data_IF_357300386306
#
_entry.id   IF_357300386306
#
_cell.length_a   1.000
_cell.length_b   1.000
_cell.length_c   1.000
_cell.angle_alpha   90.00
_cell.angle_beta   90.00
_cell.angle_gamma   90.00
#
_symmetry.space_group_name_H-M   'P 1'
#
loop_
_entity.id
_entity.type
_entity.pdbx_description
1 polymer ?
#
# COMPACT_ATOMS: atom_id res chain seq x y z
N UNK A 1 -9.86 22.99 59.08
CA UNK A 1 -10.58 21.80 58.38
C UNK A 1 -9.77 22.79 57.00
N UNK A 2 -8.81 22.48 56.48
CA UNK A 2 -7.92 23.16 54.79
C UNK A 2 -7.06 22.70 54.59
N UNK A 3 -6.81 21.35 54.11
CA UNK A 3 -5.52 21.15 53.69
C UNK A 3 -5.74 20.08 52.48
N UNK A 4 -6.97 19.69 52.29
CA UNK A 4 -7.16 18.31 51.37
C UNK A 4 -7.74 18.92 50.03
N UNK A 5 -7.65 20.64 50.00
CA UNK A 5 -8.77 20.88 48.52
C UNK A 5 -7.42 21.18 47.67
N UNK A 6 -6.09 21.12 47.98
CA UNK A 6 -4.95 22.05 47.61
C UNK A 6 -4.08 20.99 46.39
N UNK A 7 -4.62 19.36 46.95
CA UNK A 7 -4.07 18.29 46.24
C UNK A 7 -4.75 17.68 45.63
N UNK A 8 -5.71 18.15 44.50
CA UNK A 8 -6.44 17.82 43.55
C UNK A 8 -6.47 18.70 42.25
N UNK A 9 -5.63 19.56 42.71
CA UNK A 9 -4.96 20.26 41.12
C UNK A 9 -3.64 20.16 40.61
N UNK A 10 -3.08 19.30 40.66
CA UNK A 10 -1.54 19.29 40.50
C UNK A 10 -1.67 17.99 39.40
N UNK A 11 -2.50 17.23 39.20
CA UNK A 11 -2.86 16.02 38.52
C UNK A 11 -3.32 15.97 37.33
N UNK A 12 -3.34 17.14 36.47
CA UNK A 12 -4.26 17.26 35.21
C UNK A 12 -2.82 17.78 33.98
N UNK A 13 -1.51 18.37 34.80
CA UNK A 13 -0.57 18.95 33.82
C UNK A 13 0.32 18.04 32.85
N UNK A 14 0.38 16.70 32.79
CA UNK A 14 1.24 15.82 31.94
C UNK A 14 0.44 15.04 31.40
N UNK A 15 1.04 15.48 29.71
CA UNK A 15 0.97 14.24 28.48
C UNK A 15 -0.23 15.14 27.53
N UNK A 16 0.14 16.01 26.82
CA UNK A 16 0.35 15.99 25.58
C UNK A 16 1.15 16.12 24.40
N UNK A 17 2.26 15.32 24.21
CA UNK A 17 3.60 15.33 23.47
C UNK A 17 3.97 13.61 23.03
N UNK A 18 3.11 13.05 22.52
CA UNK A 18 3.55 12.07 21.71
C UNK A 18 2.84 12.14 20.58
N UNK A 19 2.59 13.08 19.47
CA UNK A 19 1.69 12.65 18.29
C UNK A 19 3.25 12.97 17.48
N UNK A 20 4.54 13.01 17.77
CA UNK A 20 5.65 12.68 16.79
C UNK A 20 5.70 11.16 15.75
N UNK A 21 4.60 10.95 14.99
CA UNK A 21 5.15 10.12 14.34
C UNK A 21 6.47 11.11 13.26
N UNK A 22 7.32 9.59 13.92
CA UNK A 22 8.81 10.04 12.69
C UNK A 22 8.27 8.85 11.78
N UNK A 23 7.95 9.06 10.91
CA UNK A 23 7.50 8.23 9.36
C UNK A 23 8.70 8.14 8.72
N UNK A 24 9.95 7.44 9.38
CA UNK A 24 11.42 6.74 8.42
C UNK A 24 11.37 5.62 6.95
N UNK A 25 10.28 5.13 6.99
CA UNK A 25 10.43 3.78 5.90
C UNK A 25 9.75 3.93 4.98
N UNK A 26 8.98 4.89 4.23
CA UNK A 26 8.26 4.98 3.14
C UNK A 26 7.92 6.36 2.45
N UNK A 27 8.98 6.87 2.39
CA UNK A 27 9.19 8.20 1.99
C UNK A 27 8.44 8.15 0.44
N UNK A 28 7.76 8.46 0.13
CA UNK A 28 7.19 8.47 -1.99
C UNK A 28 7.63 8.31 -2.36
N UNK A 29 8.27 7.34 -3.34
CA UNK A 29 9.29 7.58 -4.66
C UNK A 29 8.76 8.28 -5.34
N UNK A 30 8.62 9.94 -5.46
CA UNK A 30 8.40 10.70 -7.02
C UNK A 30 7.60 10.06 -7.89
N UNK A 31 8.35 8.67 -8.44
CA UNK A 31 8.29 8.00 -9.61
C UNK A 31 7.37 7.34 -9.99
N UNK A 32 6.57 6.85 -8.73
CA UNK A 32 5.65 5.76 -8.79
C UNK A 32 4.12 6.78 -8.61
N UNK A 33 3.75 6.76 -9.88
CA UNK A 33 2.28 7.33 -9.90
C UNK A 33 1.58 6.86 -10.19
N UNK A 34 1.15 5.49 -10.40
CA UNK A 34 0.42 5.28 -11.12
C UNK A 34 -0.55 4.02 -9.91
N UNK A 35 -2.18 4.45 -9.50
CA UNK A 35 -2.22 3.76 -8.39
C UNK A 35 -3.05 2.78 -9.31
N UNK A 36 -2.63 1.31 -8.25
CA UNK A 36 -3.35 -0.10 -8.61
C UNK A 36 -3.67 -0.68 -7.38
N UNK A 37 -4.17 -2.04 -7.53
CA UNK A 37 -4.61 -2.60 -6.31
C UNK A 37 -3.92 -3.97 -6.83
N UNK A 38 -3.69 -4.92 -6.43
CA UNK A 38 -3.43 -6.19 -5.86
C UNK A 38 -4.35 -7.44 -6.33
N UNK A 39 -4.76 -8.22 -7.36
CA UNK A 39 -5.73 -8.88 -7.15
C UNK A 39 -5.10 -10.35 -7.52
N UNK A 40 -5.51 -11.29 -6.52
CA UNK A 40 -5.24 -12.77 -6.66
C UNK A 40 -6.65 -13.55 -7.76
N UNK A 41 -6.11 -13.90 -8.68
CA UNK A 41 -7.01 -14.37 -9.64
C UNK A 41 -6.55 -16.14 -9.55
N UNK A 42 -6.04 -16.53 -9.05
CA UNK A 42 -5.22 -17.77 -8.41
C UNK A 42 -6.79 -19.16 -8.84
N UNK A 43 -6.99 -19.70 -9.57
CA UNK A 43 -8.22 -20.89 -9.84
C UNK A 43 -8.81 -19.77 -11.33
N UNK A 44 -8.59 -19.25 -11.79
CA UNK A 44 -8.94 -18.30 -13.24
C UNK A 44 -7.54 -18.75 -14.49
N UNK A 45 -7.63 -19.74 -14.67
CA UNK A 45 -6.61 -20.20 -16.48
C UNK A 45 -5.62 -19.82 -16.24
N UNK A 46 -4.53 -20.35 -15.31
CA UNK A 46 -3.04 -20.13 -15.40
C UNK A 46 -2.90 -18.97 -14.23
N UNK A 47 -3.59 -18.07 -14.34
CA UNK A 47 -3.30 -16.54 -13.60
C UNK A 47 -2.56 -16.80 -12.05
N UNK A 48 -1.98 -15.98 -11.10
CA UNK A 48 -2.23 -15.70 -10.04
C UNK A 48 -2.65 -14.83 -9.92
N UNK A 49 -1.46 -13.82 -9.52
CA UNK A 49 -1.35 -12.38 -8.94
C UNK A 49 -1.64 -11.51 -10.02
N UNK A 50 -2.28 -10.56 -10.17
CA UNK A 50 -2.41 -9.25 -11.12
C UNK A 50 -2.30 -8.00 -11.00
N UNK A 51 -2.40 -6.65 -11.23
CA UNK A 51 -1.80 -5.45 -11.02
C UNK A 51 -3.46 -4.98 -11.76
N UNK A 52 -4.99 -3.86 -11.06
CA UNK A 52 -5.60 -3.58 -11.42
C UNK A 52 -6.19 -2.39 -11.21
N UNK A 53 -6.12 -1.43 -12.54
CA UNK A 53 -5.95 0.07 -12.40
C UNK A 53 -7.14 0.60 -11.64
N UNK A 54 -6.82 1.87 -12.02
CA UNK A 54 -8.38 2.88 -11.58
C UNK A 54 -9.62 2.70 -12.52
N UNK A 55 -8.81 2.53 -13.38
CA UNK A 55 -10.15 2.49 -15.20
C UNK A 55 -10.68 0.53 -14.38
N UNK A 56 -10.29 -0.07 -13.92
CA UNK A 56 -10.76 -1.52 -14.09
C UNK A 56 -9.04 -2.12 -14.78
N UNK A 57 -8.51 -1.57 -15.97
CA UNK A 57 -7.69 -2.02 -16.42
C UNK A 57 -6.54 -3.68 -15.75
N UNK A 58 -6.77 -4.27 -16.39
CA UNK A 58 -5.41 -5.35 -15.12
C UNK A 58 -4.34 -5.19 -16.47
N UNK A 59 -3.18 -5.35 -16.09
CA UNK A 59 -1.77 -5.72 -15.85
C UNK A 59 -1.64 -6.54 -15.64
N UNK A 60 -0.21 -7.79 -16.57
CA UNK A 60 0.45 -9.01 -15.81
C UNK A 60 1.83 -8.59 -15.80
N UNK A 61 2.30 -8.30 -14.40
CA UNK A 61 3.55 -8.07 -14.48
C UNK A 61 4.60 -9.15 -14.41
N UNK A 62 5.69 -8.68 -14.56
CA UNK A 62 6.81 -9.91 -14.49
C UNK A 62 8.21 -8.69 -13.88
N UNK A 63 9.38 -9.50 -14.00
CA UNK A 63 10.64 -9.58 -13.79
C UNK A 63 10.31 -9.40 -11.83
N UNK A 64 11.89 -9.54 -11.62
CA UNK A 64 12.54 -9.72 -10.43
C UNK A 64 11.79 -8.66 -8.99
N UNK A 65 11.47 -7.44 -9.23
CA UNK A 65 10.91 -6.53 -8.76
C UNK A 65 9.56 -7.17 -8.16
N UNK A 66 8.37 -7.76 -9.12
CA UNK A 66 7.21 -8.21 -8.98
C UNK A 66 7.25 -9.74 -8.27
N UNK A 67 8.52 -10.40 -8.56
CA UNK A 67 8.59 -11.67 -8.05
C UNK A 67 9.13 -11.63 -6.22
N UNK A 68 9.77 -10.28 -6.57
CA UNK A 68 10.27 -10.37 -5.00
C UNK A 68 9.06 -9.59 -3.80
N UNK A 69 8.24 -8.67 -4.81
CA UNK A 69 6.82 -8.65 -3.67
C UNK A 69 6.22 -9.06 -2.77
N UNK A 70 6.14 -9.26 -1.73
CA UNK A 70 5.10 -10.05 -0.86
C UNK A 70 3.53 -9.29 -1.10
N UNK A 71 2.85 -9.91 -2.07
CA UNK A 71 1.74 -9.76 -2.50
C UNK A 71 0.22 -10.07 -1.80
N UNK A 72 -0.52 -9.19 -1.44
CA UNK A 72 -1.58 -9.54 -0.80
C UNK A 72 -2.67 -8.78 -1.49
N UNK A 73 -4.06 -9.68 -1.93
CA UNK A 73 -4.97 -9.44 -2.31
C UNK A 73 -5.28 -8.34 -2.07
N UNK A 74 -6.09 -7.34 -2.79
CA UNK A 74 -6.90 -6.26 -2.16
C UNK A 74 -5.83 -5.10 -1.67
N UNK A 75 -4.79 -5.36 -2.06
CA UNK A 75 -3.52 -4.21 -1.68
C UNK A 75 -3.35 -3.28 -2.26
N UNK A 76 -3.36 -2.14 -2.17
CA UNK A 76 -3.38 -0.51 -2.69
C UNK A 76 -2.12 0.00 -2.92
N UNK A 77 -1.18 -0.06 -4.15
CA UNK A 77 -0.24 0.31 -4.51
C UNK A 77 0.01 1.30 -5.21
N UNK A 78 1.02 2.20 -4.98
CA UNK A 78 1.53 2.96 -6.40
C UNK A 78 2.70 2.27 -7.03
N UNK A 79 2.49 2.69 -8.93
CA UNK A 79 3.60 1.61 -9.35
C UNK A 79 3.88 2.48 -10.50
N UNK A 80 5.20 2.10 -11.70
CA UNK A 80 5.43 2.78 -12.39
C UNK A 80 6.32 1.47 -13.02
N UNK A 81 5.92 1.40 -14.48
CA UNK A 81 5.98 0.46 -15.93
C UNK A 81 6.32 0.47 -17.09
N UNK A 82 7.12 -0.36 -17.68
CA UNK A 82 6.99 -0.14 -18.97
C UNK A 82 6.68 -1.43 -19.92
N UNK A 83 5.82 -0.99 -20.66
CA UNK A 83 4.97 -1.68 -21.46
C UNK A 83 6.41 -3.25 -22.09
N UNK A 84 6.43 -4.34 -21.50
CA UNK A 84 7.41 -5.61 -21.99
C UNK A 84 6.20 -6.82 -21.93
N UNK A 85 5.68 -7.46 -23.60
CA UNK A 85 5.22 -8.14 -23.71
C UNK A 85 6.03 -9.42 -23.12
N UNK A 86 5.07 -10.47 -22.73
CA UNK A 86 5.46 -11.62 -21.86
C UNK A 86 4.57 -12.30 -22.43
N UNK A 87 4.98 -13.98 -22.93
CA UNK A 87 3.97 -14.66 -23.29
C UNK A 87 3.52 -15.24 -21.97
N UNK A 88 2.16 -15.11 -21.52
CA UNK A 88 1.34 -16.05 -20.38
C UNK A 88 -0.01 -16.28 -20.78
N UNK A 89 0.23 -17.50 -19.85
CA UNK A 89 -1.39 -18.22 -20.30
C UNK A 89 -2.56 -17.27 -19.76
N UNK A 90 -2.69 -16.55 -18.75
CA UNK A 90 -3.38 -15.80 -17.63
C UNK A 90 -4.34 -14.93 -19.04
N UNK A 91 -3.61 -14.32 -19.69
CA UNK A 91 -4.15 -13.35 -20.98
C UNK A 91 -5.09 -12.25 -20.49
N UNK A 92 -5.19 -11.95 -19.19
CA UNK A 92 -6.24 -11.14 -18.69
C UNK A 92 -5.88 -9.22 -18.54
N UNK A 93 -4.60 -9.26 -19.03
CA UNK A 93 -4.08 -8.03 -19.35
C UNK A 93 -2.93 -7.44 -20.45
N UNK A 94 -2.03 -6.56 -20.38
CA UNK A 94 -1.32 -6.37 -20.66
C UNK A 94 0.35 -6.86 -19.79
N UNK A 95 1.28 -7.47 -20.47
CA UNK A 95 2.47 -7.60 -19.51
C UNK A 95 3.12 -6.62 -19.69
N UNK A 96 3.59 -6.29 -18.71
CA UNK A 96 4.47 -4.80 -18.21
C UNK A 96 5.33 -5.37 -17.09
N UNK A 97 6.76 -4.55 -17.29
CA UNK A 97 7.82 -4.96 -16.53
C UNK A 97 7.87 -3.71 -15.23
N UNK A 98 7.69 -3.82 -14.01
CA UNK A 98 7.66 -2.63 -13.11
C UNK A 98 9.00 -2.16 -12.97
N UNK A 99 8.69 -0.82 -12.78
CA UNK A 99 10.44 -0.02 -12.79
C UNK A 99 10.68 0.29 -11.31
N UNK A 100 9.25 0.51 -10.51
CA UNK A 100 8.53 0.67 -9.15
C UNK A 100 7.49 0.26 -8.97
N UNK A 101 7.20 -0.30 -7.40
CA UNK A 101 6.25 -0.86 -7.05
C UNK A 101 6.21 -0.12 -5.19
N UNK A 102 5.59 0.49 -4.91
CA UNK A 102 5.29 0.54 -3.27
C UNK A 102 4.16 0.57 -2.50
N UNK A 103 4.12 -0.04 -1.44
CA UNK A 103 2.84 0.12 -0.71
C UNK A 103 2.09 1.43 -0.50
N UNK A 104 0.91 1.84 -0.28
CA UNK A 104 -0.11 2.93 -0.18
C UNK A 104 -0.01 2.84 1.45
N UNK A 105 0.67 3.72 2.08
CA UNK A 105 0.44 3.71 3.38
C UNK A 105 -0.65 4.82 3.77
N UNK A 106 -1.16 4.82 4.75
CA UNK A 106 -2.38 5.87 5.07
C UNK A 106 -1.43 6.71 6.44
N UNK A 107 -1.70 7.47 7.08
CA UNK A 107 -1.75 8.39 7.84
C UNK A 107 -1.32 7.73 9.22
N UNK A 108 0.33 7.99 9.54
CA UNK A 108 1.10 7.12 10.38
C UNK A 108 1.56 5.53 9.74
N UNK A 109 2.08 5.13 8.88
CA UNK A 109 2.69 4.51 8.49
C UNK A 109 1.72 2.47 8.44
N UNK A 110 0.25 3.37 8.77
CA UNK A 110 -1.22 2.05 8.26
C UNK A 110 -1.80 1.87 7.15
N UNK A 111 -1.44 0.69 6.43
CA UNK A 111 -1.61 0.06 5.41
C UNK A 111 -3.16 1.11 5.03
N UNK A 112 -3.29 1.22 3.74
CA UNK A 112 -4.26 2.44 3.30
C UNK A 112 -5.01 1.62 3.60
N UNK A 113 -6.37 1.23 4.08
CA UNK A 113 -8.32 0.14 4.33
C UNK A 113 -8.11 0.78 3.25
N UNK A 114 -8.47 -0.98 2.65
CA UNK A 114 -8.87 -1.14 1.15
C UNK A 114 -10.42 -0.56 1.45
N UNK A 115 -10.60 0.69 0.73
CA UNK A 115 -12.19 0.71 0.58
C UNK A 115 -13.17 0.26 -0.37
N UNK A 116 -13.31 -0.84 -0.27
CA UNK A 116 -14.19 -1.76 -1.24
C UNK A 116 -15.15 -1.07 -1.10
N UNK A 117 -15.93 -0.81 -2.39
CA UNK A 117 -17.00 -0.13 -2.47
C UNK A 117 -18.10 -1.20 -3.75
#
# INVERSE_FOLDING_TARGET
>A
MTRRLLTLLAAVALVPLALSCQDSQNEPNPDCKTVATIRNLTGLDGCGFVLELADGKRLEPHGELWQHYAKHDGERVTISYVNEPAASICMVGEGVKLTCIQIQVGWCGTPAANQGR
#
